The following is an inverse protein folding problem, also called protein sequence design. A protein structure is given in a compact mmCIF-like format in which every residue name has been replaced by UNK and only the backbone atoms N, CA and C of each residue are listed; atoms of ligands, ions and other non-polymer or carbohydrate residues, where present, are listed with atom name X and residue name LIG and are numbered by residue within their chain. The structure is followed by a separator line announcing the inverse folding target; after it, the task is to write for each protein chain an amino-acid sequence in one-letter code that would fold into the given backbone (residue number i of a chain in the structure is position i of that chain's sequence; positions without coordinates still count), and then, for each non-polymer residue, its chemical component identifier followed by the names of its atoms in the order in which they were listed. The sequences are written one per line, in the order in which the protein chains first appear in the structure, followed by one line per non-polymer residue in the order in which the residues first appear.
data_IF_593895695994
#
_entry.id   IF_593895695994
#
_cell.length_a   1.000
_cell.length_b   1.000
_cell.length_c   1.000
_cell.angle_alpha   90.00
_cell.angle_beta   90.00
_cell.angle_gamma   90.00
#
_symmetry.space_group_name_H-M   'P 1'
#
loop_
_entity.id
_entity.type
_entity.pdbx_description
1 polymer ?
#
# COMPACT_ATOMS: atom_id res chain seq x y z
N UNK A 1 9.88 -5.86 -24.43
CA UNK A 1 10.03 -7.30 -23.91
C UNK A 1 10.04 -7.04 -21.98
N UNK A 2 9.30 -7.27 -21.15
CA UNK A 2 9.07 -6.99 -19.56
C UNK A 2 10.72 -7.99 -19.37
N UNK A 3 12.01 -7.59 -18.87
CA UNK A 3 12.96 -8.48 -18.65
C UNK A 3 12.03 -9.71 -17.24
N UNK A 4 11.90 -10.81 -17.33
CA UNK A 4 11.55 -11.63 -16.26
C UNK A 4 12.50 -12.98 -15.85
N UNK A 5 12.53 -12.66 -14.53
CA UNK A 5 13.98 -13.09 -13.90
C UNK A 5 12.90 -14.80 -13.27
N UNK A 6 13.31 -15.59 -13.33
CA UNK A 6 12.45 -16.95 -12.88
C UNK A 6 13.47 -18.17 -12.48
N UNK A 7 13.36 -18.08 -11.11
CA UNK A 7 14.29 -19.43 -10.60
C UNK A 7 13.58 -20.27 -9.57
N UNK A 8 13.83 -21.51 -9.80
CA UNK A 8 13.55 -22.75 -8.82
C UNK A 8 14.56 -23.05 -7.39
N UNK A 9 13.73 -22.94 -6.20
CA UNK A 9 14.53 -23.77 -5.18
C UNK A 9 13.61 -24.30 -4.34
N UNK A 10 14.38 -25.43 -4.04
CA UNK A 10 14.07 -26.53 -2.85
C UNK A 10 13.31 -25.52 -2.05
N UNK A 11 11.84 -25.90 -1.26
CA UNK A 11 11.71 -25.33 0.15
C UNK A 11 12.55 -25.66 1.26
N UNK A 12 12.96 -24.89 1.84
CA UNK A 12 13.45 -24.84 3.32
C UNK A 12 12.44 -24.57 4.35
N UNK A 13 13.29 -24.98 5.84
CA UNK A 13 12.40 -25.02 7.07
C UNK A 13 11.73 -23.63 7.20
N UNK A 14 12.24 -21.79 6.71
CA UNK A 14 11.67 -20.92 6.38
C UNK A 14 10.85 -20.61 5.98
N UNK A 15 10.50 -21.00 4.55
CA UNK A 15 9.83 -21.11 3.64
C UNK A 15 8.14 -21.83 4.25
N UNK A 16 8.81 -22.92 4.57
CA UNK A 16 7.77 -24.29 5.01
C UNK A 16 6.82 -23.66 6.38
N UNK A 17 7.72 -23.03 7.10
CA UNK A 17 7.35 -22.40 8.34
C UNK A 17 6.31 -21.19 8.38
N UNK A 18 6.72 -20.06 7.10
CA UNK A 18 5.76 -19.28 6.22
C UNK A 18 4.43 -19.88 5.90
N UNK A 19 4.56 -20.67 4.85
CA UNK A 19 3.51 -21.18 4.54
C UNK A 19 2.18 -22.31 4.58
N UNK A 20 3.13 -23.08 5.44
CA UNK A 20 2.48 -24.26 6.05
C UNK A 20 2.54 -25.49 5.40
N UNK A 21 3.13 -25.32 4.30
CA UNK A 21 3.84 -26.33 3.45
C UNK A 21 4.93 -27.10 3.23
N UNK A 22 4.90 -28.33 3.97
CA UNK A 22 5.99 -29.24 3.85
C UNK A 22 7.38 -29.35 3.17
N UNK A 23 6.64 -29.85 1.99
CA UNK A 23 7.39 -30.77 0.88
C UNK A 23 7.05 -29.66 0.02
N UNK A 24 7.72 -29.26 -1.22
CA UNK A 24 7.37 -28.78 -2.39
C UNK A 24 8.93 -28.11 -3.14
N UNK A 25 8.47 -27.05 -4.01
CA UNK A 25 9.18 -26.20 -5.15
C UNK A 25 9.25 -25.04 -4.61
N UNK A 26 9.38 -23.70 -4.62
CA UNK A 26 9.46 -22.21 -4.63
C UNK A 26 10.38 -22.09 -5.92
N UNK A 27 8.87 -21.66 -6.98
CA UNK A 27 9.39 -20.39 -7.89
C UNK A 27 8.80 -19.28 -7.44
N UNK A 28 10.42 -18.28 -7.98
CA UNK A 28 10.21 -17.24 -7.49
C UNK A 28 9.89 -16.44 -8.85
N UNK A 29 9.57 -15.50 -9.22
CA UNK A 29 9.37 -14.52 -10.50
C UNK A 29 9.72 -13.28 -9.95
N UNK A 30 10.48 -12.44 -10.35
CA UNK A 30 11.13 -11.11 -10.53
C UNK A 30 10.60 -10.43 -11.97
N UNK A 31 9.66 -9.35 -11.40
CA UNK A 31 9.30 -8.26 -13.00
C UNK A 31 9.32 -7.23 -12.34
N UNK A 32 9.00 -6.08 -13.56
CA UNK A 32 8.69 -4.77 -13.30
C UNK A 32 7.26 -4.87 -13.80
N UNK A 33 6.01 -4.39 -13.25
CA UNK A 33 4.70 -3.98 -13.75
C UNK A 33 4.96 -3.27 -14.56
N UNK A 34 4.01 -2.73 -16.16
CA UNK A 34 4.13 -1.54 -16.80
C UNK A 34 3.08 -1.05 -15.94
N UNK A 35 3.89 0.65 -16.40
CA UNK A 35 3.81 1.54 -15.35
C UNK A 35 2.10 2.07 -16.03
N UNK A 36 1.63 1.93 -17.03
CA UNK A 36 0.08 2.21 -17.75
C UNK A 36 -0.77 1.89 -17.19
N UNK A 37 -0.36 0.54 -16.77
CA UNK A 37 -1.51 -0.38 -16.61
C UNK A 37 -1.09 -1.74 -15.70
N UNK A 38 -0.79 -0.75 -14.48
CA UNK A 38 0.16 -2.27 -13.44
C UNK A 38 -1.10 -3.15 -12.87
N UNK A 39 -2.25 -2.81 -12.50
CA UNK A 39 -3.25 -3.85 -12.77
C UNK A 39 -3.27 -4.71 -13.07
N UNK A 40 -3.67 -4.25 -14.38
CA UNK A 40 -3.79 -5.97 -15.69
C UNK A 40 -2.63 -6.67 -15.52
N UNK A 41 -1.59 -5.99 -15.49
CA UNK A 41 -0.40 -6.53 -15.75
C UNK A 41 0.10 -7.93 -14.37
N UNK A 42 0.12 -7.16 -13.20
CA UNK A 42 -0.10 -8.10 -12.10
C UNK A 42 -1.20 -9.27 -12.15
N UNK A 43 -2.18 -8.36 -12.51
CA UNK A 43 -3.65 -9.77 -12.41
C UNK A 43 -3.44 -10.80 -13.64
N UNK A 44 -2.64 -10.44 -14.84
CA UNK A 44 -2.23 -11.80 -15.99
C UNK A 44 -0.78 -12.51 -15.32
N UNK A 45 0.17 -12.04 -14.30
CA UNK A 45 0.99 -12.66 -13.89
C UNK A 45 0.13 -13.78 -12.96
N UNK A 46 -0.54 -13.33 -12.07
CA UNK A 46 -1.13 -14.17 -10.97
C UNK A 46 -1.95 -15.24 -11.59
N UNK A 47 -2.57 -14.90 -12.64
CA UNK A 47 -3.76 -16.09 -13.59
C UNK A 47 -2.64 -16.80 -14.26
N UNK A 48 -1.51 -16.37 -14.73
CA UNK A 48 -0.88 -17.46 -15.44
C UNK A 48 0.10 -18.60 -14.39
N UNK A 49 0.42 -18.29 -13.26
CA UNK A 49 0.51 -19.00 -12.66
C UNK A 49 -0.48 -19.42 -11.89
N UNK A 50 -1.25 -19.45 -11.22
CA UNK A 50 -2.85 -20.04 -10.70
C UNK A 50 -3.92 -20.80 -12.12
N UNK A 51 -3.53 -20.33 -13.08
CA UNK A 51 -4.27 -21.09 -13.94
C UNK A 51 -3.12 -22.18 -15.12
N UNK A 52 -1.92 -22.85 -14.29
CA UNK A 52 -1.34 -23.65 -14.84
C UNK A 52 -1.37 -24.49 -14.45
N UNK A 53 -0.92 -25.69 -15.56
CA UNK A 53 -1.27 -27.24 -14.29
C UNK A 53 -0.22 -27.41 -13.28
N UNK A 54 0.77 -26.60 -12.62
CA UNK A 54 1.18 -26.58 -11.99
C UNK A 54 0.58 -26.51 -10.35
N UNK A 55 0.64 -27.62 -9.52
CA UNK A 55 -0.07 -27.02 -8.71
C UNK A 55 0.24 -26.18 -7.28
N UNK A 56 -0.15 -25.00 -7.83
CA UNK A 56 0.81 -23.61 -7.02
C UNK A 56 -0.55 -23.47 -5.72
N UNK A 57 0.11 -23.95 -4.50
CA UNK A 57 -0.75 -23.92 -3.57
C UNK A 57 -1.25 -22.53 -3.07
N UNK A 58 -0.23 -21.50 -2.91
CA UNK A 58 -0.24 -20.11 -2.43
C UNK A 58 0.68 -19.40 -3.34
N UNK A 59 0.51 -17.85 -3.83
CA UNK A 59 1.52 -16.96 -4.08
C UNK A 59 2.10 -16.09 -3.20
N UNK A 60 3.44 -15.65 -2.99
CA UNK A 60 3.33 -14.66 -1.44
C UNK A 60 3.91 -13.34 -2.89
N UNK A 61 3.09 -12.23 -2.48
CA UNK A 61 3.56 -11.09 -3.33
C UNK A 61 4.71 -10.16 -2.39
N UNK A 62 5.44 -10.56 -2.96
CA UNK A 62 7.42 -9.82 -1.72
C UNK A 62 6.94 -8.70 -1.37
N UNK A 63 6.21 -7.59 -2.45
CA UNK A 63 6.35 -6.38 -2.74
C UNK A 63 5.50 -5.92 -1.44
N UNK A 64 4.25 -6.10 -1.44
CA UNK A 64 3.67 -6.22 -0.63
C UNK A 64 3.74 -7.00 0.99
N UNK A 65 3.87 -8.22 1.22
CA UNK A 65 4.08 -9.18 2.08
C UNK A 65 2.86 -10.00 2.13
N UNK A 66 2.10 -10.00 1.13
CA UNK A 66 0.69 -10.85 0.80
C UNK A 66 0.95 -12.13 0.70
N UNK A 67 0.10 -13.13 0.88
CA UNK A 67 0.13 -14.51 0.87
C UNK A 67 -1.53 -14.19 0.24
N UNK A 68 -1.56 -14.92 -1.29
CA UNK A 68 -2.90 -15.88 -1.89
C UNK A 68 -2.83 -17.10 -1.83
N UNK A 69 -3.24 -17.37 -1.01
CA UNK A 69 -4.28 -18.75 -0.74
C UNK A 69 -4.31 -19.34 -1.62
N UNK A 70 -4.33 -20.59 -2.11
CA UNK A 70 -5.31 -20.97 -3.84
C UNK A 70 -6.92 -20.59 -3.67
N UNK A 71 -7.84 -20.95 -3.03
CA UNK A 71 -8.84 -20.37 -3.25
C UNK A 71 -8.89 -18.24 -3.31
N UNK A 72 -8.40 -18.13 -2.66
CA UNK A 72 -8.14 -16.40 -3.12
C UNK A 72 -7.98 -16.45 -4.68
N UNK A 73 -6.79 -16.99 -5.15
CA UNK A 73 -6.27 -16.87 -6.56
C UNK A 73 -7.49 -17.54 -7.27
N UNK A 74 -8.44 -18.75 -7.20
CA UNK A 74 -9.46 -19.15 -7.96
C UNK A 74 -10.40 -17.72 -7.88
N UNK A 75 -10.66 -17.17 -6.91
CA UNK A 75 -11.68 -16.07 -7.19
C UNK A 75 -11.47 -15.02 -7.33
N UNK A 76 -10.31 -14.55 -7.54
CA UNK A 76 -10.00 -13.48 -7.58
C UNK A 76 -9.42 -13.11 -9.15
N UNK A 77 -8.50 -13.84 -9.26
CA UNK A 77 -7.64 -14.23 -10.29
C UNK A 77 -8.05 -14.95 -11.34
N UNK A 78 -8.63 -16.40 -11.51
CA UNK A 78 -9.11 -17.18 -12.16
C UNK A 78 -10.57 -17.29 -13.03
N UNK A 79 -11.02 -17.30 -11.68
CA UNK A 79 -12.39 -17.81 -11.81
C UNK A 79 -13.44 -16.66 -11.59
N UNK A 80 -12.93 -15.31 -11.31
CA UNK A 80 -13.86 -14.02 -11.59
C UNK A 80 -13.90 -13.33 -12.49
N UNK A 81 -14.56 -12.66 -13.23
CA UNK A 81 -15.99 -12.13 -13.97
C UNK A 81 -15.16 -10.85 -14.19
N UNK A 82 -14.63 -9.73 -12.92
CA UNK A 82 -14.30 -8.37 -12.29
C UNK A 82 -12.61 -8.75 -12.05
N UNK A 83 -12.54 -7.46 -12.95
CA UNK A 83 -10.73 -7.10 -12.60
C UNK A 83 -10.81 -6.73 -10.61
N UNK A 84 -9.47 -7.71 -10.74
CA UNK A 84 -9.17 -7.46 -8.97
C UNK A 84 -9.56 -5.69 -8.56
N UNK A 85 -9.62 -5.38 -7.23
CA UNK A 85 -9.80 -3.99 -6.79
C UNK A 85 -8.06 -3.70 -6.77
N UNK A 86 -7.71 -2.78 -7.08
CA UNK A 86 -6.44 -1.47 -6.97
C UNK A 86 -5.83 -2.18 -5.83
N UNK A 87 -6.54 -1.85 -4.54
CA UNK A 87 -5.85 -2.21 -3.64
C UNK A 87 -5.14 -3.44 -3.40
N UNK A 88 -4.77 -4.46 -4.34
CA UNK A 88 -4.20 -5.41 -4.39
C UNK A 88 -2.85 -5.16 -4.70
N UNK A 89 -2.41 -3.80 -5.27
CA UNK A 89 -1.25 -3.93 -5.59
C UNK A 89 -0.55 -3.22 -4.53
N UNK A 90 -0.70 -2.73 -3.82
CA UNK A 90 0.15 -2.33 -2.36
C UNK A 90 -0.76 -2.42 -1.05
N UNK A 91 0.01 -2.23 -0.10
CA UNK A 91 -0.47 -2.28 1.50
C UNK A 91 -0.36 -0.61 2.29
N UNK A 92 -1.23 -0.71 3.13
CA UNK A 92 -1.36 0.51 4.13
C UNK A 92 -0.39 0.07 5.34
N UNK A 93 0.98 0.21 6.02
CA UNK A 93 1.26 -0.56 7.33
C UNK A 93 1.19 0.94 8.25
N UNK A 94 0.93 0.29 9.55
CA UNK A 94 1.33 1.41 10.63
C UNK A 94 2.37 0.78 11.37
N UNK A 95 3.13 1.45 11.40
CA UNK A 95 4.05 1.08 12.80
C UNK A 95 4.30 2.51 13.89
N UNK A 96 3.59 1.63 14.85
CA UNK A 96 3.19 2.54 16.14
C UNK A 96 4.39 2.33 17.06
N UNK A 97 4.85 3.71 17.97
CA UNK A 97 5.34 3.70 18.98
C UNK A 97 5.65 2.63 19.86
N UNK A 98 6.40 2.04 20.55
CA UNK A 98 6.32 1.08 21.72
C UNK A 98 5.20 1.42 22.49
N UNK A 99 4.52 0.48 22.92
CA UNK A 99 3.57 0.68 23.74
C UNK A 99 4.10 1.39 25.55
N UNK A 100 4.96 1.62 25.91
CA UNK A 100 5.98 1.73 26.50
C UNK A 100 5.41 3.60 26.79
N UNK A 101 4.84 4.11 25.82
CA UNK A 101 4.79 5.74 25.60
C UNK A 101 3.00 6.09 26.46
N UNK A 102 3.22 7.31 26.99
CA UNK A 102 2.08 7.67 27.80
C UNK A 102 0.90 7.46 25.87
N UNK A 103 -0.58 7.28 26.50
CA UNK A 103 -1.22 7.18 24.93
C UNK A 103 -1.50 8.75 24.41
N UNK A 104 -1.42 9.97 24.98
CA UNK A 104 -0.90 10.90 24.44
C UNK A 104 0.31 11.04 23.39
N UNK A 105 1.00 10.35 23.87
CA UNK A 105 2.31 11.03 23.28
C UNK A 105 2.46 9.32 22.13
N UNK A 106 1.86 8.67 21.81
CA UNK A 106 1.61 7.72 21.15
C UNK A 106 1.66 8.34 19.77
N UNK A 107 2.77 7.76 18.94
CA UNK A 107 2.64 8.56 17.62
C UNK A 107 2.25 6.79 16.52
N UNK A 108 2.18 7.05 15.32
CA UNK A 108 2.22 5.73 14.25
C UNK A 108 3.14 6.42 13.09
N UNK A 109 3.57 5.81 12.59
CA UNK A 109 4.42 5.85 10.99
C UNK A 109 3.47 5.56 9.97
N UNK A 110 2.57 5.78 9.47
CA UNK A 110 1.84 5.28 8.42
C UNK A 110 2.69 5.48 6.58
N UNK A 111 2.28 3.88 6.47
CA UNK A 111 3.57 4.06 5.21
C UNK A 111 2.77 3.13 3.97
N UNK A 112 2.66 2.92 2.90
CA UNK A 112 2.81 2.47 1.15
C UNK A 112 3.78 1.35 1.62
N UNK A 113 3.76 0.35 0.82
CA UNK A 113 4.28 -0.74 -0.16
C UNK A 113 3.64 -1.37 -1.33
N UNK A 114 4.26 -1.23 -1.71
CA UNK A 114 4.06 -1.66 -3.36
C UNK A 114 3.83 -0.87 -4.47
N UNK A 115 3.81 0.67 -4.36
CA UNK A 115 3.74 1.27 -4.89
C UNK A 115 5.17 1.54 -6.15
N UNK A 116 6.38 0.99 -5.56
CA UNK A 116 7.09 1.52 -6.01
C UNK A 116 7.36 0.44 -7.75
N UNK A 117 6.63 -0.79 -7.68
CA UNK A 117 6.67 -1.82 -8.33
C UNK A 117 5.60 -1.15 -9.15
N UNK A 118 4.88 0.00 -9.72
CA UNK A 118 4.53 0.27 -10.57
C UNK A 118 4.90 1.86 -11.20
N UNK A 119 5.87 1.59 -10.65
CA UNK A 119 6.65 2.87 -11.00
C UNK A 119 6.08 4.42 -10.59
N UNK A 120 5.44 4.04 -9.08
CA UNK A 120 5.25 5.54 -8.69
C UNK A 120 6.06 5.27 -7.09
N UNK A 121 6.30 6.25 -6.35
CA UNK A 121 6.84 6.73 -5.20
C UNK A 121 5.48 5.54 -4.18
N UNK A 122 6.65 5.76 -3.03
CA UNK A 122 5.78 5.38 -1.77
C UNK A 122 5.53 6.47 -0.95
N UNK A 123 4.51 6.09 -0.33
CA UNK A 123 3.84 7.44 0.72
C UNK A 123 3.89 7.41 2.06
N UNK A 124 3.97 8.15 2.66
CA UNK A 124 4.54 8.05 4.11
C UNK A 124 3.78 9.04 4.96
N UNK A 125 3.66 9.12 6.21
CA UNK A 125 2.83 9.88 7.36
C UNK A 125 3.33 10.02 8.14
N UNK A 126 4.61 11.11 8.70
CA UNK A 126 5.35 10.26 9.82
C UNK A 126 4.31 11.18 11.06
N UNK A 127 5.14 10.69 12.44
CA UNK A 127 4.59 11.31 13.29
C UNK A 127 3.03 11.30 13.66
N UNK A 128 2.19 10.85 13.12
CA UNK A 128 0.81 10.72 13.26
C UNK A 128 0.32 10.22 14.44
N UNK A 129 -0.46 11.26 15.40
CA UNK A 129 -1.35 11.02 16.42
C UNK A 129 -1.82 9.47 16.48
N UNK A 130 -2.08 8.53 17.18
CA UNK A 130 -2.44 7.56 17.73
C UNK A 130 -3.85 7.51 17.24
N UNK A 131 -4.46 8.69 17.55
CA UNK A 131 -6.09 9.09 17.49
C UNK A 131 -6.16 8.95 16.34
N UNK A 132 -5.86 9.50 15.11
CA UNK A 132 -6.38 9.67 14.02
C UNK A 132 -5.58 8.80 12.92
N UNK A 133 -4.67 8.08 13.34
CA UNK A 133 -4.31 6.86 12.75
C UNK A 133 -5.18 6.34 11.58
N UNK A 134 -6.35 5.94 11.93
CA UNK A 134 -7.20 5.45 10.90
C UNK A 134 -7.55 6.84 9.77
N UNK A 135 -7.48 8.01 10.08
CA UNK A 135 -8.12 8.99 9.01
C UNK A 135 -7.13 8.68 8.41
N UNK A 136 -5.33 8.91 9.23
CA UNK A 136 -4.44 8.83 7.58
C UNK A 136 -4.38 7.26 6.92
N UNK A 137 -4.79 6.22 6.97
CA UNK A 137 -4.78 5.46 5.99
C UNK A 137 -5.71 5.95 5.08
N UNK A 138 -6.66 5.90 5.81
CA UNK A 138 -7.18 6.55 4.98
C UNK A 138 -7.32 7.83 3.33
N UNK A 139 -6.31 8.54 4.07
CA UNK A 139 -5.54 9.89 3.25
C UNK A 139 -4.42 9.11 2.44
N UNK A 140 -3.48 8.07 2.93
CA UNK A 140 -2.56 7.47 2.28
C UNK A 140 -2.95 6.39 0.78
N UNK A 141 -3.91 6.06 1.30
CA UNK A 141 -4.64 4.83 -0.10
C UNK A 141 -5.65 5.64 -0.91
N UNK A 142 -6.18 6.49 -0.73
CA UNK A 142 -7.06 7.89 -1.26
C UNK A 142 -5.72 8.17 -2.21
N UNK A 143 -5.08 8.86 -1.68
CA UNK A 143 -3.57 8.96 -2.70
C UNK A 143 -2.61 7.85 -3.20
N UNK A 144 -2.80 6.77 -2.87
CA UNK A 144 -1.98 5.50 -3.21
C UNK A 144 -3.30 5.77 -4.81
N UNK A 145 -4.35 5.07 -4.35
CA UNK A 145 -5.36 5.19 -5.79
C UNK A 145 -5.05 6.73 -7.08
N UNK A 146 -4.99 7.98 -6.28
CA UNK A 146 -4.27 8.82 -7.76
C UNK A 146 -3.11 8.93 -7.76
N UNK A 147 -2.13 8.13 -7.30
CA UNK A 147 -0.89 7.88 -8.21
C UNK A 147 -0.79 7.02 -9.28
N UNK A 148 -1.90 6.30 -9.20
CA UNK A 148 -2.02 5.14 -10.29
C UNK A 148 -2.60 5.95 -11.47
N UNK A 149 -3.24 6.51 -11.77
CA UNK A 149 -3.79 7.58 -12.26
C UNK A 149 -3.73 8.36 -12.94
N UNK A 150 -2.65 9.22 -11.84
CA UNK A 150 -1.82 10.36 -12.47
C UNK A 150 -0.70 10.58 -11.62
N UNK A 151 0.63 11.67 -12.25
CA UNK A 151 1.45 11.83 -11.25
C UNK A 151 1.34 12.54 -10.36
N UNK A 152 2.05 12.27 -9.13
CA UNK A 152 1.52 13.69 -8.30
C UNK A 152 2.63 14.61 -8.73
N UNK A 153 1.74 15.74 -7.85
CA UNK A 153 2.34 17.44 -7.99
C UNK A 153 3.90 17.20 -7.45
N UNK A 154 4.88 18.13 -8.12
CA UNK A 154 5.93 18.61 -7.37
C UNK A 154 5.81 18.81 -6.40
N UNK A 155 6.96 18.40 -5.22
CA UNK A 155 7.05 19.03 -3.94
C UNK A 155 6.75 20.67 -3.35
N UNK A 156 5.89 20.37 -2.23
CA UNK A 156 5.84 21.61 -1.91
C UNK A 156 4.61 22.29 -2.28
N UNK A 157 3.92 21.68 -3.07
CA UNK A 157 2.76 21.99 -3.50
C UNK A 157 1.47 21.65 -2.97
N UNK A 158 0.52 22.16 -2.85
CA UNK A 158 -0.95 21.94 -1.84
C UNK A 158 -1.71 20.80 -3.26
N UNK A 159 -2.50 19.73 -2.78
CA UNK A 159 -3.49 19.13 -3.72
C UNK A 159 -4.61 19.07 -2.40
N UNK A 160 -5.70 19.11 -3.29
CA UNK A 160 -6.94 18.77 -2.25
C UNK A 160 -7.03 17.46 -3.00
N UNK A 161 -7.50 16.74 -1.90
CA UNK A 161 -8.09 15.07 -2.05
C UNK A 161 -9.76 15.25 -1.72
N UNK A 162 -10.20 16.35 -1.34
CA UNK A 162 -11.71 16.43 -1.13
C UNK A 162 -12.32 18.18 -0.20
N UNK A 163 -13.38 17.95 0.67
CA UNK A 163 -13.42 18.64 0.43
C UNK A 163 -12.93 19.30 1.98
N UNK A 164 -12.11 20.01 2.37
CA UNK A 164 -11.12 20.55 3.53
C UNK A 164 -10.15 19.78 4.18
N UNK A 165 -9.84 18.81 2.64
CA UNK A 165 -9.02 18.06 2.35
C UNK A 165 -7.68 17.91 1.93
N UNK A 166 -7.02 19.23 2.95
CA UNK A 166 -5.68 19.55 2.09
C UNK A 166 -4.49 19.01 2.34
N UNK A 167 -3.68 18.80 1.42
CA UNK A 167 -2.51 18.15 1.78
C UNK A 167 -1.24 18.90 1.25
N UNK A 168 0.13 19.08 1.83
CA UNK A 168 1.19 19.18 1.10
C UNK A 168 2.26 17.97 1.19
N UNK A 169 3.02 18.00 -0.01
CA UNK A 169 4.12 16.39 -0.39
C UNK A 169 5.60 17.40 0.17
N UNK A 170 6.27 16.41 0.72
CA UNK A 170 7.73 16.77 1.24
C UNK A 170 8.72 15.88 0.42
N UNK A 171 9.72 15.82 -0.11
CA UNK A 171 10.60 14.75 0.04
C UNK A 171 11.01 14.17 1.63
N UNK A 172 10.90 12.78 1.24
CA UNK A 172 11.13 11.84 2.77
C UNK A 172 12.26 12.13 3.56
N UNK A 173 13.15 12.49 2.80
CA UNK A 173 14.66 13.04 3.55
C UNK A 173 14.28 14.25 4.37
N UNK A 174 13.26 15.30 3.47
CA UNK A 174 13.72 16.62 4.55
C UNK A 174 12.22 16.15 5.51
N UNK A 175 11.43 15.68 5.66
CA UNK A 175 10.38 15.17 6.53
C UNK A 175 11.16 14.47 7.73
N UNK A 176 11.74 13.63 7.21
CA UNK A 176 12.57 12.66 8.21
C UNK A 176 13.62 13.53 8.86
N UNK A 177 14.20 14.24 8.48
CA UNK A 177 15.54 15.67 8.46
C UNK A 177 14.30 16.27 9.99
N UNK A 178 12.87 16.85 9.99
CA UNK A 178 12.40 17.37 10.86
C UNK A 178 11.61 16.79 11.93
N UNK A 179 11.73 15.14 11.37
CA UNK A 179 11.14 14.36 12.83
C UNK A 179 12.47 13.81 13.83
N UNK A 180 13.74 13.96 13.27
CA UNK A 180 14.78 13.79 13.47
C UNK A 180 15.57 14.50 14.60
N UNK A 181 15.12 15.75 14.47
CA UNK A 181 14.61 16.88 15.46
C UNK A 181 14.34 16.96 16.93
N UNK A 182 12.52 16.09 16.56
CA UNK A 182 11.33 15.51 17.59
C UNK A 182 11.64 14.20 18.14
N UNK A 183 11.90 13.36 17.27
CA UNK A 183 12.33 11.69 17.64
C UNK A 183 13.76 11.25 16.95
N UNK A 184 14.77 11.23 17.91
CA UNK A 184 16.07 10.33 17.75
C UNK A 184 15.70 8.81 17.82
N UNK A 185 16.35 8.49 16.39
CA UNK A 185 16.50 7.25 16.17
C UNK A 185 15.77 6.96 14.89
N UNK A 186 15.21 7.81 13.86
CA UNK A 186 14.46 7.31 12.76
C UNK A 186 15.31 6.84 11.64
N UNK A 187 15.09 6.22 10.68
CA UNK A 187 16.07 5.77 9.66
C UNK A 187 15.23 5.88 8.41
N UNK A 188 15.84 6.58 7.37
CA UNK A 188 15.37 6.74 5.84
C UNK A 188 15.03 5.26 4.99
N UNK A 189 14.31 5.28 4.09
CA UNK A 189 14.04 4.05 3.67
C UNK A 189 14.69 3.74 2.62
N UNK A 190 15.25 2.93 2.14
CA UNK A 190 16.22 2.53 1.25
C UNK A 190 15.03 3.08 -0.78
N UNK A 191 14.03 2.90 -0.40
CA UNK A 191 13.03 3.19 -1.28
C UNK A 191 12.21 4.63 -1.63
N UNK A 192 12.68 5.16 -2.97
CA UNK A 192 12.15 6.59 -2.50
C UNK A 192 10.25 6.44 -2.51
N UNK A 193 10.59 7.91 -1.86
CA UNK A 193 9.36 7.96 -0.91
C UNK A 193 9.06 9.51 -0.48
N UNK A 194 7.33 9.95 -0.69
CA UNK A 194 7.33 11.11 -0.19
C UNK A 194 6.32 11.15 1.13
N UNK A 195 6.61 12.37 1.41
CA UNK A 195 5.94 12.37 3.01
C UNK A 195 4.96 13.64 2.82
N UNK A 196 3.78 13.06 3.22
CA UNK A 196 2.20 13.42 3.35
C UNK A 196 2.54 14.56 4.43
N UNK A 197 2.48 16.12 4.15
CA UNK A 197 2.55 16.88 5.25
C UNK A 197 1.38 17.81 5.36
N UNK A 198 1.31 18.72 6.21
CA UNK A 198 0.54 19.84 6.22
C UNK A 198 0.50 20.93 4.97
N UNK A 199 -0.64 21.47 4.61
CA UNK A 199 -0.41 22.19 3.45
C UNK A 199 0.85 23.82 3.84
N UNK A 200 0.61 24.14 5.16
CA UNK A 200 1.95 25.23 5.84
C UNK A 200 3.24 24.54 5.92
N UNK A 201 3.66 23.45 5.64
CA UNK A 201 4.59 23.03 5.82
C UNK A 201 5.42 22.95 7.18
N UNK A 202 4.55 23.39 8.18
CA UNK A 202 5.39 23.27 9.83
C UNK A 202 4.38 21.80 10.43
N UNK A 203 3.81 21.16 10.22
CA UNK A 203 3.10 20.49 10.58
C UNK A 203 3.74 18.69 9.84
N UNK A 204 4.56 17.46 10.15
CA UNK A 204 4.83 16.46 9.75
C UNK A 204 3.85 15.68 8.97
N UNK A 205 2.19 15.87 9.55
CA UNK A 205 1.29 15.62 8.93
C UNK A 205 0.22 16.29 8.70
N UNK A 206 -1.25 15.85 8.02
CA UNK A 206 -2.17 17.03 7.86
C UNK A 206 -3.07 16.97 8.76
N UNK A 207 -3.00 17.50 9.74
CA UNK A 207 -3.82 17.48 11.05
C UNK A 207 -5.45 17.89 11.08
N UNK A 208 -5.37 19.06 10.08
CA UNK A 208 -7.19 19.49 9.44
C UNK A 208 -7.49 18.65 8.75
N UNK A 209 -6.64 18.01 7.63
CA UNK A 209 -7.15 17.31 6.96
C UNK A 209 -7.70 15.51 7.36
N UNK A 210 -6.80 15.20 8.17
CA UNK A 210 -7.13 14.31 9.30
C UNK A 210 -8.50 14.45 10.06
N UNK A 211 -8.71 15.91 10.76
CA UNK A 211 -9.85 16.01 11.44
C UNK A 211 -11.14 16.52 10.46
N UNK A 212 -10.82 16.92 9.66
CA UNK A 212 -12.08 16.83 8.25
C UNK A 212 -12.56 15.40 8.04
N UNK A 213 -12.17 14.43 7.86
CA UNK A 213 -11.99 12.96 7.58
C UNK A 213 -13.12 13.05 8.92
N UNK A 214 -12.71 12.78 9.83
CA UNK A 214 -13.09 12.44 11.53
C UNK A 214 -14.22 13.14 11.47
N UNK A 215 -14.58 14.37 10.91
CA UNK A 215 -15.86 14.95 10.79
C UNK A 215 -16.83 14.62 9.75
N UNK A 216 -16.64 13.68 9.14
CA UNK A 216 -17.52 12.52 8.01
C UNK A 216 -16.98 13.35 6.69
N UNK A 217 -15.84 13.96 6.43
CA UNK A 217 -15.37 14.35 4.98
C UNK A 217 -14.75 13.25 4.23
N UNK A 218 -14.86 13.24 2.97
CA UNK A 218 -14.26 11.94 2.21
C UNK A 218 -13.42 11.93 1.39
N UNK A 219 -12.72 11.47 1.17
CA UNK A 219 -11.05 11.47 -0.16
C UNK A 219 -11.81 11.22 -0.94
N UNK A 220 -12.17 12.41 -1.64
CA UNK A 220 -12.48 12.13 -3.07
C UNK A 220 -11.52 11.91 -4.39
N UNK A 221 -10.87 10.48 -3.74
CA UNK A 221 -9.76 10.54 -4.72
C UNK A 221 -9.85 9.45 -5.82
N UNK A 222 -11.40 9.11 -6.08
CA UNK A 222 -11.98 8.51 -7.04
C UNK A 222 -12.45 8.89 -8.17
N UNK A 223 -12.68 8.88 -9.36
CA UNK A 223 -13.37 9.37 -10.06
C UNK A 223 -14.41 8.60 -9.93
N UNK A 224 -15.68 8.91 -10.39
CA UNK A 224 -17.13 8.05 -10.33
C UNK A 224 -17.29 7.05 -11.10
N UNK A 225 -16.46 6.74 -11.32
CA UNK A 225 -16.46 5.04 -12.19
C UNK A 225 -16.10 4.16 -11.09
N UNK A 226 -15.04 4.47 -10.31
CA UNK A 226 -14.58 3.73 -9.00
C UNK A 226 -15.62 3.62 -7.90
N UNK A 227 -16.51 4.69 -7.42
CA UNK A 227 -17.32 4.59 -6.24
C UNK A 227 -18.22 3.69 -6.33
N UNK A 228 -18.87 3.41 -7.73
CA UNK A 228 -19.55 2.61 -7.86
C UNK A 228 -19.37 0.82 -7.87
N UNK A 229 -17.79 0.80 -8.04
CA UNK A 229 -17.59 -0.65 -8.43
C UNK A 229 -17.28 -1.00 -6.70
N UNK A 230 -16.74 -0.09 -6.02
CA UNK A 230 -15.68 -0.57 -4.32
C UNK A 230 -16.89 -0.97 -3.42
N UNK A 231 -18.06 0.03 -3.69
CA UNK A 231 -19.15 -0.55 -2.17
C UNK A 231 -19.58 -2.24 -2.77
N UNK A 232 -19.19 -2.85 -3.29
CA UNK A 232 -20.27 -4.52 -2.99
C UNK A 232 -18.88 -4.98 -3.38
N UNK A 233 -17.48 -4.91 -3.37
CA UNK A 233 -16.59 -5.97 -3.80
C UNK A 233 -15.54 -5.67 -2.43
N UNK A 234 -15.42 -4.55 -2.28
CA UNK A 234 -14.18 -4.57 -1.15
C UNK A 234 -14.80 -5.05 0.01
N UNK A 235 -15.95 -5.00 0.62
CA UNK A 235 -16.66 -5.29 1.87
C UNK A 235 -16.33 -6.85 2.02
N UNK A 236 -16.63 -7.65 1.11
CA UNK A 236 -16.32 -8.87 0.71
C UNK A 236 -15.07 -9.26 0.47
N UNK A 237 -14.26 -8.61 0.00
CA UNK A 237 -12.90 -9.32 -0.70
C UNK A 237 -11.93 -9.01 0.69
N UNK A 238 -12.01 -7.82 1.38
CA UNK A 238 -11.35 -7.82 2.54
C UNK A 238 -11.40 -8.57 3.66
N UNK A 239 -12.56 -8.82 3.94
CA UNK A 239 -13.10 -9.55 5.07
C UNK A 239 -12.55 -11.25 4.84
N UNK A 240 -12.37 -11.75 3.93
CA UNK A 240 -11.84 -12.55 2.85
C UNK A 240 -10.22 -12.53 3.12
N UNK A 241 -9.49 -11.85 3.35
CA UNK A 241 -8.04 -11.58 3.02
C UNK A 241 -7.75 -11.11 4.83
N UNK A 242 -8.61 -10.54 5.66
CA UNK A 242 -8.11 -10.06 7.10
C UNK A 242 -8.43 -11.24 7.77
N UNK A 243 -9.34 -12.42 7.65
CA UNK A 243 -9.98 -13.23 8.30
C UNK A 243 -9.01 -14.45 8.26
#
# INVERSE_FOLDING_TARGET
PTDMLVWVEEMNHASSEATGVHDGWIIAVQTVLHSDDPLTHFSNLLRLFAGSELKVESICDVATGRWFPREILDKLFVGGTTQPPEEVLWITRVVEAPENSEPEERWAWVTTHGLARCGRVELEMLGVSAIVTSQAVQVIDGLAALTLESPLPPAGQVMSLGPGILVSLLQCSDAVAMLAEQMPGTSTRTVPSVAITSPDGHSLYPIEALDAIRRGETVVAKTARFIKRQATLARETWKLLLD
#
